data_IF_847450397447
#
_entry.id   IF_847450397447
#
_cell.length_a   1.000
_cell.length_b   1.000
_cell.length_c   1.000
_cell.angle_alpha   90.00
_cell.angle_beta   90.00
_cell.angle_gamma   90.00
#
_symmetry.space_group_name_H-M   'P 1'
#
loop_
_entity.id
_entity.type
_entity.pdbx_description
1 polymer ?
#
# COMPACT_ATOMS: atom_id res chain seq x y z
N UNK A 1 6.21 35.36 48.69
CA UNK A 1 5.58 34.54 49.23
C UNK A 1 4.52 33.81 48.45
N UNK A 2 4.42 33.20 47.64
CA UNK A 2 3.19 32.60 46.91
C UNK A 2 1.98 33.31 46.11
N UNK A 3 2.09 33.17 44.73
CA UNK A 3 0.84 32.30 43.92
C UNK A 3 1.12 32.65 42.11
N UNK A 4 1.22 31.50 41.32
CA UNK A 4 0.39 30.98 40.75
C UNK A 4 -0.38 31.24 39.34
N UNK A 5 0.39 30.72 38.36
CA UNK A 5 -0.25 30.42 36.74
C UNK A 5 -1.50 31.10 36.32
N UNK A 6 -1.42 31.82 35.62
CA UNK A 6 -2.89 31.77 34.35
C UNK A 6 -2.15 32.25 33.15
N UNK A 7 -1.68 30.73 32.35
CA UNK A 7 -2.77 30.48 31.32
C UNK A 7 -2.59 31.70 29.60
N UNK A 8 -1.81 31.00 29.22
CA UNK A 8 -1.74 31.60 27.77
C UNK A 8 -2.77 30.55 27.17
N UNK A 9 -3.95 30.52 26.50
CA UNK A 9 -4.61 30.02 25.64
C UNK A 9 -5.67 30.77 24.91
N UNK A 10 -5.46 31.21 24.01
CA UNK A 10 -6.07 31.71 22.65
C UNK A 10 -5.56 32.48 21.64
N UNK A 11 -5.31 30.86 20.37
CA UNK A 11 -5.39 31.07 19.51
C UNK A 11 -4.99 29.28 18.37
N UNK A 12 -6.14 28.84 19.14
CA UNK A 12 -6.50 27.72 18.19
C UNK A 12 -7.45 26.92 18.44
N UNK A 13 -8.63 28.02 17.83
CA UNK A 13 -10.13 27.31 18.13
C UNK A 13 -10.80 28.79 17.13
N UNK A 14 -10.50 27.51 15.61
CA UNK A 14 -11.02 28.80 14.28
C UNK A 14 -10.77 28.00 13.23
N UNK A 15 -10.81 26.78 13.20
CA UNK A 15 -10.54 25.79 12.33
C UNK A 15 -11.45 24.56 12.47
N UNK A 16 -12.51 24.26 12.68
CA UNK A 16 -13.40 23.51 12.46
C UNK A 16 -14.67 24.52 12.01
N UNK A 17 -15.11 24.26 11.10
CA UNK A 17 -16.31 24.32 10.68
C UNK A 17 -16.28 24.60 8.57
N UNK A 18 -16.10 22.91 8.20
CA UNK A 18 -16.67 23.15 6.50
C UNK A 18 -16.59 21.80 6.38
N UNK A 19 -17.74 20.99 7.22
CA UNK A 19 -18.41 19.88 6.43
C UNK A 19 -19.53 19.87 5.12
N UNK A 20 -19.82 19.34 4.56
CA UNK A 20 -20.86 19.06 3.56
C UNK A 20 -20.66 20.14 2.78
N UNK A 21 -20.16 19.99 1.75
CA UNK A 21 -20.91 19.59 0.25
C UNK A 21 -19.95 19.06 -1.19
N UNK A 22 -19.82 18.24 -1.71
CA UNK A 22 -19.62 17.61 -2.77
C UNK A 22 -20.45 16.63 -3.20
N UNK A 23 -21.33 16.64 -4.25
CA UNK A 23 -21.84 16.25 -4.95
C UNK A 23 -21.68 14.98 -6.15
N UNK A 24 -22.41 14.46 -6.12
CA UNK A 24 -22.22 13.02 -6.90
C UNK A 24 -21.85 13.37 -7.91
N UNK A 25 -20.19 13.24 -8.81
CA UNK A 25 -20.13 12.83 -10.04
C UNK A 25 -20.11 11.36 -10.06
N UNK A 26 -21.07 11.08 -10.78
CA UNK A 26 -21.65 9.85 -11.71
C UNK A 26 -20.55 9.33 -12.74
N UNK A 27 -19.41 8.92 -12.48
CA UNK A 27 -18.67 8.16 -13.49
C UNK A 27 -19.21 6.72 -14.29
N UNK A 28 -20.13 7.36 -15.66
CA UNK A 28 -20.97 6.52 -16.66
C UNK A 28 -19.43 5.79 -16.77
N UNK A 29 -20.15 3.82 -16.37
CA UNK A 29 -19.73 3.09 -16.65
C UNK A 29 -19.71 2.81 -18.02
N UNK A 30 -19.08 2.92 -19.37
CA UNK A 30 -19.25 1.88 -20.39
C UNK A 30 -19.98 0.72 -20.73
N UNK A 31 -21.41 0.84 -20.82
CA UNK A 31 -21.32 -0.69 -20.91
C UNK A 31 -21.32 -0.79 -22.78
N UNK A 32 -20.08 -1.96 -22.66
CA UNK A 32 -20.44 -2.72 -24.16
C UNK A 32 -20.60 -4.44 -23.59
N UNK A 33 -21.75 -4.40 -24.06
CA UNK A 33 -22.15 -5.53 -24.26
C UNK A 33 -21.31 -6.80 -24.99
N UNK A 34 -21.27 -7.25 -25.10
CA UNK A 34 -21.22 -8.82 -25.38
C UNK A 34 -21.40 -9.91 -24.66
N UNK A 35 -22.70 -10.72 -24.77
CA UNK A 35 -23.17 -11.86 -24.94
C UNK A 35 -22.00 -12.33 -25.98
N UNK A 36 -21.40 -13.45 -25.51
CA UNK A 36 -21.27 -14.90 -26.19
C UNK A 36 -21.04 -16.40 -25.37
N UNK A 37 -21.90 -17.25 -24.85
CA UNK A 37 -21.87 -18.77 -24.94
C UNK A 37 -20.66 -19.04 -24.35
N UNK A 38 -21.05 -19.54 -23.01
CA UNK A 38 -20.35 -21.11 -22.28
C UNK A 38 -20.06 -21.84 -23.56
N UNK A 39 -18.91 -21.83 -23.66
CA UNK A 39 -18.43 -23.52 -24.23
C UNK A 39 -16.91 -24.29 -23.48
N UNK A 40 -17.29 -25.17 -23.18
CA UNK A 40 -16.25 -26.33 -22.55
C UNK A 40 -14.99 -26.68 -23.51
N UNK A 41 -14.26 -26.20 -23.86
CA UNK A 41 -13.23 -27.26 -24.55
C UNK A 41 -11.63 -27.81 -24.05
N UNK A 42 -11.90 -28.73 -23.11
CA UNK A 42 -10.56 -29.69 -23.16
C UNK A 42 -9.75 -29.64 -24.74
N UNK A 43 -8.24 -29.40 -24.46
CA UNK A 43 -7.59 -29.44 -25.62
C UNK A 43 -6.27 -29.63 -24.78
N UNK A 44 -5.85 -31.11 -25.26
CA UNK A 44 -4.82 -31.97 -25.09
C UNK A 44 -3.58 -31.44 -26.27
N UNK A 45 -2.34 -30.88 -26.32
CA UNK A 45 -1.48 -30.89 -27.25
C UNK A 45 0.49 -30.82 -26.36
N UNK A 46 -0.13 -32.35 -26.35
CA UNK A 46 1.83 -32.93 -26.60
C UNK A 46 2.94 -32.32 -25.84
N UNK A 47 3.35 -33.18 -25.32
CA UNK A 47 4.57 -33.53 -24.74
C UNK A 47 5.36 -33.66 -25.81
N UNK A 48 6.39 -32.49 -25.99
CA UNK A 48 8.02 -32.79 -26.67
C UNK A 48 9.23 -33.19 -25.73
N UNK A 49 9.43 -34.10 -26.11
CA UNK A 49 10.83 -34.28 -25.17
C UNK A 49 11.91 -33.52 -25.55
N UNK A 50 12.59 -32.92 -24.82
CA UNK A 50 14.32 -32.47 -24.99
C UNK A 50 14.83 -32.74 -23.61
N UNK A 51 16.05 -33.72 -24.06
CA UNK A 51 16.56 -33.74 -22.73
C UNK A 51 17.85 -32.84 -22.81
N UNK A 52 18.18 -32.78 -21.38
CA UNK A 52 19.46 -32.45 -20.79
C UNK A 52 20.54 -31.41 -21.20
N UNK A 53 20.54 -29.87 -21.09
CA UNK A 53 21.73 -29.62 -19.44
C UNK A 53 21.63 -28.34 -19.41
N UNK A 54 21.87 -28.10 -17.91
CA UNK A 54 21.94 -26.74 -17.46
C UNK A 54 20.64 -25.70 -17.70
N UNK A 55 19.74 -26.09 -16.57
CA UNK A 55 18.58 -25.43 -16.17
C UNK A 55 18.92 -24.93 -14.40
N UNK A 56 19.92 -24.15 -14.10
CA UNK A 56 19.81 -24.02 -12.54
C UNK A 56 18.23 -23.66 -12.29
N UNK A 57 18.20 -23.91 -11.15
CA UNK A 57 16.83 -23.94 -10.74
C UNK A 57 15.84 -22.51 -10.70
N UNK A 58 14.63 -22.56 -11.38
CA UNK A 58 13.98 -21.54 -11.32
C UNK A 58 13.13 -21.76 -9.87
N UNK A 59 14.03 -20.74 -9.23
CA UNK A 59 13.51 -20.76 -8.30
C UNK A 59 12.59 -20.16 -7.92
N UNK A 60 11.01 -20.62 -7.77
CA UNK A 60 9.72 -20.20 -7.66
C UNK A 60 9.94 -18.37 -7.12
N UNK A 61 9.56 -17.46 -8.04
CA UNK A 61 9.47 -15.56 -7.27
C UNK A 61 8.18 -15.83 -6.43
N UNK A 62 7.65 -16.82 -5.94
CA UNK A 62 6.93 -16.90 -4.90
C UNK A 62 7.90 -16.63 -3.36
N UNK A 63 8.49 -15.80 -2.96
CA UNK A 63 9.94 -15.50 -3.45
C UNK A 63 10.87 -15.10 -2.61
N UNK A 64 12.11 -15.41 -2.45
CA UNK A 64 12.93 -14.51 -1.55
C UNK A 64 12.58 -13.45 -0.99
N UNK A 65 11.80 -12.59 -1.49
CA UNK A 65 10.51 -11.51 -1.48
C UNK A 65 10.31 -11.88 -0.03
N UNK A 66 9.46 -12.59 -0.13
CA UNK A 66 8.78 -12.99 1.23
C UNK A 66 9.07 -13.57 2.36
N UNK A 67 10.50 -14.17 2.09
CA UNK A 67 11.63 -14.50 3.28
C UNK A 67 12.05 -12.80 3.71
N UNK A 68 12.71 -12.45 3.17
CA UNK A 68 13.26 -10.99 3.26
C UNK A 68 11.93 -9.65 3.64
N UNK A 69 10.94 -9.68 3.55
CA UNK A 69 9.77 -8.75 3.19
C UNK A 69 8.36 -9.38 3.50
N UNK A 70 8.64 -9.77 4.12
CA UNK A 70 6.71 -10.79 4.35
C UNK A 70 5.72 -9.98 4.15
N UNK A 71 4.30 -9.84 3.29
CA UNK A 71 3.00 -9.88 3.21
C UNK A 71 2.61 -9.31 4.61
N UNK A 72 2.35 -8.56 5.78
CA UNK A 72 1.86 -8.89 7.31
C UNK A 72 0.37 -9.43 6.96
N UNK A 73 0.40 -10.05 8.16
CA UNK A 73 -1.03 -11.11 8.12
C UNK A 73 -2.28 -9.60 7.93
N UNK A 74 -3.53 -10.19 6.76
CA UNK A 74 -4.60 -9.27 6.88
C UNK A 74 -4.16 -8.25 5.32
N UNK A 75 -2.81 -8.26 4.73
CA UNK A 75 -2.53 -7.34 3.98
C UNK A 75 -2.49 -8.30 2.75
N UNK A 76 -3.19 -7.52 1.40
CA UNK A 76 -2.87 -7.95 -0.19
C UNK A 76 -0.99 -7.30 -0.66
N UNK A 77 -1.41 -7.88 -1.74
CA UNK A 77 -0.13 -7.54 -2.52
C UNK A 77 -0.80 -7.63 -4.04
N UNK A 78 -0.17 -6.68 -4.49
CA UNK A 78 0.02 -6.89 -6.34
C UNK A 78 1.03 -7.21 -6.94
N UNK A 79 1.92 -7.80 -5.78
CA UNK A 79 3.15 -8.43 -6.58
C UNK A 79 3.14 -9.94 -7.35
N UNK A 80 3.49 -9.88 -8.04
CA UNK A 80 3.53 -11.55 -9.21
C UNK A 80 4.74 -11.34 -10.17
N UNK A 81 4.62 -12.60 -10.28
CA UNK A 81 6.19 -13.12 -10.89
C UNK A 81 5.81 -13.00 -12.35
N UNK A 82 6.82 -13.10 -13.11
CA UNK A 82 6.73 -13.44 -15.14
C UNK A 82 7.73 -14.34 -15.03
N UNK A 83 7.61 -15.01 -16.44
CA UNK A 83 8.45 -15.70 -16.92
C UNK A 83 9.58 -15.38 -17.59
N UNK A 84 9.77 -13.66 -17.95
CA UNK A 84 10.96 -13.05 -18.51
C UNK A 84 10.53 -11.47 -17.53
N UNK A 85 12.06 -11.22 -17.46
CA UNK A 85 12.21 -9.88 -17.03
C UNK A 85 10.86 -8.40 -17.59
N UNK A 86 10.44 -8.37 -18.72
CA UNK A 86 9.39 -7.64 -18.98
C UNK A 86 8.04 -8.28 -18.63
N UNK A 87 7.98 -9.24 -18.56
CA UNK A 87 6.97 -9.66 -17.52
C UNK A 87 6.32 -9.41 -16.36
N UNK A 88 7.35 -9.64 -15.48
CA UNK A 88 7.80 -8.98 -14.28
C UNK A 88 7.12 -7.65 -14.54
N UNK A 89 8.29 -6.50 -15.08
CA UNK A 89 8.04 -5.41 -15.11
C UNK A 89 6.72 -4.74 -15.53
N UNK A 90 6.05 -5.75 -16.45
CA UNK A 90 4.78 -5.19 -16.99
C UNK A 90 3.47 -5.61 -15.54
N UNK A 91 3.54 -6.91 -15.14
CA UNK A 91 2.60 -7.55 -14.45
C UNK A 91 2.61 -6.63 -12.87
N UNK A 92 4.40 -5.59 -12.54
CA UNK A 92 3.68 -5.24 -11.41
C UNK A 92 4.01 -3.72 -11.72
N UNK A 93 3.55 -3.22 -12.86
CA UNK A 93 3.49 -1.54 -13.20
C UNK A 93 4.56 -0.79 -13.19
N UNK A 94 6.06 -1.64 -13.55
CA UNK A 94 7.22 -1.11 -13.39
C UNK A 94 8.09 -0.28 -13.99
N UNK A 95 8.37 0.96 -14.16
CA UNK A 95 9.46 1.52 -15.26
C UNK A 95 10.17 0.86 -15.80
N UNK A 96 10.19 1.00 -17.08
CA UNK A 96 11.59 -0.28 -17.57
C UNK A 96 12.42 1.18 -17.87
N UNK A 97 13.76 1.36 -16.35
CA UNK A 97 14.80 1.73 -16.76
C UNK A 97 15.84 0.91 -16.26
N UNK A 98 16.85 1.09 -16.97
CA UNK A 98 17.94 0.05 -16.61
C UNK A 98 19.18 1.07 -15.48
N UNK A 99 18.45 1.90 -14.23
CA UNK A 99 19.04 2.55 -13.50
C UNK A 99 18.75 1.95 -12.10
N UNK A 100 17.54 0.57 -12.00
CA UNK A 100 17.62 0.44 -10.51
C UNK A 100 17.18 -1.01 -11.32
N UNK A 101 17.81 -2.30 -10.21
CA UNK A 101 17.43 -3.64 -10.89
C UNK A 101 15.90 -4.03 -9.97
N UNK A 102 15.20 -4.84 -11.51
CA UNK A 102 14.05 -5.13 -10.99
C UNK A 102 13.48 -5.85 -9.18
N UNK A 103 14.47 -6.59 -9.02
CA UNK A 103 14.66 -7.01 -7.51
C UNK A 103 14.81 -5.89 -6.35
N UNK A 104 15.16 -4.81 -6.64
CA UNK A 104 15.26 -3.47 -5.85
C UNK A 104 13.81 -2.82 -6.04
N UNK A 105 13.57 -2.65 -7.12
CA UNK A 105 11.95 -2.10 -7.74
C UNK A 105 10.68 -3.30 -6.71
N UNK A 106 10.76 -4.68 -6.59
CA UNK A 106 10.18 -5.11 -5.79
C UNK A 106 10.35 -5.18 -4.89
N UNK A 107 11.16 -4.60 -4.25
CA UNK A 107 11.72 -4.57 -2.20
C UNK A 107 11.20 -3.58 -1.88
N UNK A 108 11.13 -2.36 -3.08
CA UNK A 108 10.82 -0.90 -2.64
C UNK A 108 8.91 -1.07 -2.89
N UNK A 109 8.24 -1.77 -3.81
CA UNK A 109 6.71 -1.95 -3.69
C UNK A 109 6.63 -2.80 -2.89
N UNK A 110 6.86 -4.04 -2.28
CA UNK A 110 7.07 -4.53 -1.04
C UNK A 110 6.21 -3.54 0.05
N UNK A 111 7.73 -2.52 0.65
CA UNK A 111 7.65 -1.80 1.51
C UNK A 111 6.83 -0.88 1.32
N UNK A 112 6.22 -0.21 0.33
CA UNK A 112 5.30 0.60 -0.02
C UNK A 112 4.22 0.08 0.05
N UNK A 113 3.44 -1.27 -0.17
CA UNK A 113 2.39 -1.62 -0.62
C UNK A 113 2.36 -2.14 1.48
N UNK A 114 3.02 -2.54 2.02
CA UNK A 114 2.79 -2.83 3.24
C UNK A 114 2.79 -1.64 4.55
N UNK A 115 3.60 -0.64 3.87
CA UNK A 115 3.38 0.94 4.78
C UNK A 115 1.86 1.15 4.36
N UNK A 116 1.47 1.62 3.43
CA UNK A 116 0.55 2.59 2.53
C UNK A 116 -0.83 1.42 3.56
N UNK A 117 -1.02 0.00 3.62
CA UNK A 117 -2.03 -0.69 4.05
C UNK A 117 -1.94 -0.93 5.68
N UNK A 118 -0.37 -0.70 6.13
CA UNK A 118 -0.49 0.30 7.87
C UNK A 118 -1.53 0.59 8.07
N UNK A 119 -0.92 2.49 8.00
CA UNK A 119 -1.29 3.60 7.99
C UNK A 119 -2.81 3.63 7.64
N UNK A 120 -3.56 3.40 7.08
CA UNK A 120 -5.04 3.22 6.65
C UNK A 120 -6.07 2.13 7.58
N UNK A 121 -4.67 1.13 8.26
CA UNK A 121 -5.21 0.61 8.73
C UNK A 121 -5.61 0.85 10.31
N UNK A 122 -6.49 0.02 10.82
CA UNK A 122 -6.79 0.48 12.54
C UNK A 122 -7.41 -0.85 12.92
N UNK A 123 -7.20 -1.69 14.51
CA UNK A 123 -8.19 -2.15 15.20
C UNK A 123 -7.92 -1.79 16.55
N UNK A 124 -9.15 -1.22 17.00
CA UNK A 124 -9.39 -1.17 18.80
C UNK A 124 -8.89 -1.94 19.45
N UNK A 125 -8.88 -3.09 19.32
CA UNK A 125 -8.03 -3.75 20.39
C UNK A 125 -6.76 -4.38 19.83
N UNK A 126 -6.22 -3.40 19.54
CA UNK A 126 -4.42 -3.93 18.79
C UNK A 126 -3.83 -2.55 18.25
N UNK A 127 -4.48 -1.24 19.02
CA UNK A 127 -3.79 0.18 18.37
C UNK A 127 -1.77 0.00 18.53
N UNK A 128 -1.21 -0.56 19.38
CA UNK A 128 -0.06 -0.78 20.01
C UNK A 128 0.30 -1.74 18.45
N UNK A 129 0.16 -2.79 18.06
CA UNK A 129 0.53 -3.62 16.83
C UNK A 129 0.00 -3.00 15.76
N UNK A 130 -1.00 -2.03 15.15
CA UNK A 130 -1.01 -1.29 14.20
C UNK A 130 0.03 -0.15 14.10
N UNK A 131 0.49 0.67 14.96
CA UNK A 131 1.38 1.83 15.30
C UNK A 131 2.71 0.87 14.61
N UNK A 132 3.15 0.07 15.51
CA UNK A 132 4.36 -1.15 15.43
C UNK A 132 4.79 -1.26 13.83
N UNK A 133 3.65 -2.03 13.41
CA UNK A 133 3.70 -2.01 12.08
C UNK A 133 3.84 -1.44 10.82
N UNK A 134 2.82 0.24 11.31
CA UNK A 134 3.33 1.32 10.09
C UNK A 134 4.61 1.85 10.29
N UNK A 135 5.28 1.51 11.70
CA UNK A 135 6.57 2.79 12.14
C UNK A 135 7.59 1.43 11.20
N UNK A 136 7.64 0.33 11.55
CA UNK A 136 8.74 -0.80 10.89
C UNK A 136 8.97 -0.19 9.32
N UNK A 137 8.34 0.30 8.77
CA UNK A 137 8.44 0.70 7.19
C UNK A 137 9.46 2.26 7.22
N UNK A 138 9.39 2.73 8.23
CA UNK A 138 9.98 4.07 7.94
C UNK A 138 11.06 4.41 8.53
N UNK A 139 11.90 5.43 7.84
CA UNK A 139 13.19 6.13 8.36
C UNK A 139 13.03 6.75 9.55
N UNK A 140 14.15 6.90 10.48
CA UNK A 140 14.18 7.24 12.42
C UNK A 140 13.52 8.41 12.35
N UNK A 141 13.78 9.28 11.35
CA UNK A 141 13.04 10.85 11.64
C UNK A 141 11.26 10.63 11.47
N UNK A 142 10.60 9.64 10.98
CA UNK A 142 9.53 9.47 10.14
C UNK A 142 8.90 9.03 11.53
N UNK A 143 9.36 7.89 12.29
CA UNK A 143 8.92 7.54 13.31
C UNK A 143 7.60 8.30 13.83
N UNK A 144 8.13 9.20 14.73
CA UNK A 144 7.22 10.23 15.66
C UNK A 144 6.17 10.83 15.26
N UNK A 145 6.41 11.21 13.03
CA UNK A 145 5.19 11.59 13.08
C UNK A 145 4.21 10.52 12.32
N UNK A 146 4.67 9.23 12.04
CA UNK A 146 3.46 7.71 11.85
C UNK A 146 2.14 7.81 13.04
N UNK A 147 3.49 7.62 14.19
CA UNK A 147 2.82 7.73 15.61
C UNK A 147 2.21 8.45 16.06
N UNK A 148 2.13 9.68 15.16
CA UNK A 148 1.12 10.83 15.53
C UNK A 148 -0.30 11.06 14.91
N UNK A 149 0.04 10.02 13.74
CA UNK A 149 -1.51 9.61 13.18
C UNK A 149 -2.11 9.16 14.21
N UNK A 150 -1.62 8.06 14.83
CA UNK A 150 -2.89 6.95 15.48
C UNK A 150 -3.37 7.74 16.79
N UNK A 151 -2.11 8.75 17.09
CA UNK A 151 -2.63 9.80 18.39
C UNK A 151 -3.78 10.62 18.22
N UNK A 152 -3.44 11.09 17.21
CA UNK A 152 -4.82 12.34 16.47
C UNK A 152 -6.05 11.48 15.84
N UNK A 153 -5.62 10.39 15.74
CA UNK A 153 -6.81 9.36 14.84
C UNK A 153 -8.29 9.98 15.93
N UNK A 154 -8.95 10.36 15.21
CA UNK A 154 -10.71 10.72 14.88
C UNK A 154 -11.28 9.43 14.69
N UNK A 155 -10.42 8.10 14.44
CA UNK A 155 -11.38 7.32 13.40
C UNK A 155 -11.98 6.22 14.92
N UNK A 156 -11.53 6.81 15.81
CA UNK A 156 -11.65 6.05 16.98
C UNK A 156 -13.34 6.24 17.75
N UNK A 157 -14.08 7.31 17.45
CA UNK A 157 -15.82 7.41 18.18
C UNK A 157 -16.41 6.66 17.31
N UNK A 158 -16.60 6.10 16.21
CA UNK A 158 -17.46 5.13 15.62
C UNK A 158 -17.02 3.93 14.81
N UNK A 159 -15.64 3.27 14.88
CA UNK A 159 -15.21 2.39 14.13
C UNK A 159 -14.41 1.71 15.33
N UNK A 160 -14.17 0.43 15.25
CA UNK A 160 -13.64 -0.43 15.51
C UNK A 160 -12.82 -1.18 14.80
N UNK A 161 -12.71 -1.37 13.58
CA UNK A 161 -11.70 -1.64 13.09
C UNK A 161 -11.68 -1.60 11.29
N UNK A 162 -10.67 -1.88 10.70
CA UNK A 162 -10.79 -1.63 8.98
C UNK A 162 -9.78 -2.73 8.57
N UNK A 163 -10.77 -3.19 7.70
CA UNK A 163 -10.92 -4.62 6.61
C UNK A 163 -9.91 -4.13 5.56
N UNK A 164 -9.10 -4.20 4.75
CA UNK A 164 -8.25 -4.08 3.72
C UNK A 164 -9.53 -5.10 2.58
N UNK A 165 -9.91 -4.35 1.41
CA UNK A 165 -10.77 -4.88 0.32
C UNK A 165 -9.98 -4.85 -1.28
N UNK A 166 -9.27 -3.66 -1.29
CA UNK A 166 -8.51 -3.84 -2.35
C UNK A 166 -7.33 -2.85 -2.52
N UNK A 167 -6.29 -2.94 -3.20
CA UNK A 167 -5.27 -3.18 -3.55
C UNK A 167 -4.86 -2.57 -4.66
N UNK A 168 -4.06 -1.40 -5.02
CA UNK A 168 -3.42 -1.11 -5.98
C UNK A 168 -1.97 -0.24 -5.97
N UNK A 169 -1.17 -0.89 -6.88
CA UNK A 169 0.24 0.46 -6.58
C UNK A 169 1.04 0.10 -8.24
N UNK A 170 1.71 1.08 -8.28
CA UNK A 170 2.37 1.58 -9.75
C UNK A 170 3.97 2.44 -9.16
N UNK A 171 5.03 1.74 -10.22
CA UNK A 171 5.95 2.75 -9.80
C UNK A 171 6.28 4.18 -10.71
N UNK A 172 6.21 5.13 -9.82
CA UNK A 172 5.83 6.64 -10.60
C UNK A 172 7.35 7.41 -11.06
N UNK A 173 7.47 7.82 -11.97
CA UNK A 173 8.39 8.51 -13.07
C UNK A 173 8.41 10.05 -12.19
N UNK A 174 9.46 10.34 -11.57
CA UNK A 174 9.10 11.53 -10.64
C UNK A 174 10.44 12.79 -12.03
N UNK A 175 10.62 12.21 -13.16
CA UNK A 175 12.21 12.45 -13.70
C UNK A 175 13.39 13.52 -12.94
N UNK A 176 13.55 12.55 -11.78
CA UNK A 176 15.15 13.56 -10.69
C UNK A 176 15.82 12.37 -10.89
N UNK A 177 17.33 12.71 -11.30
CA UNK A 177 18.52 12.18 -11.49
C UNK A 177 18.58 11.38 -9.80
N UNK A 178 18.31 10.94 -9.43
CA UNK A 178 18.54 10.44 -8.02
C UNK A 178 18.30 8.71 -7.75
N UNK A 179 18.14 8.02 -6.74
CA UNK A 179 18.42 7.03 -6.04
C UNK A 179 16.43 6.68 -5.50
N UNK A 180 15.86 8.05 -5.25
CA UNK A 180 15.22 8.00 -4.95
C UNK A 180 14.05 7.12 -5.74
N UNK A 181 12.81 5.97 -5.54
CA UNK A 181 11.83 4.92 -5.93
C UNK A 181 10.36 5.63 -5.34
N UNK A 182 9.75 6.14 -6.49
CA UNK A 182 8.77 6.78 -6.52
C UNK A 182 7.39 5.41 -6.42
N UNK A 183 6.39 4.84 -5.69
CA UNK A 183 5.17 4.50 -5.98
C UNK A 183 3.86 5.07 -5.45
N UNK A 184 2.85 4.55 -6.35
CA UNK A 184 1.29 5.50 -6.00
C UNK A 184 1.27 3.82 -5.53
N UNK A 185 0.80 3.75 -4.30
CA UNK A 185 -0.58 3.01 -3.51
C UNK A 185 -2.00 3.52 -3.35
N UNK A 186 -2.65 2.73 -3.98
CA UNK A 186 -4.12 2.99 -3.20
C UNK A 186 -4.81 1.65 -2.76
N UNK A 187 -5.40 2.08 -1.33
CA UNK A 187 -5.82 1.09 -0.39
C UNK A 187 -7.24 1.26 -0.26
N UNK A 188 -8.31 0.23 -0.66
CA UNK A 188 -9.52 0.30 -0.44
C UNK A 188 -10.11 -0.20 0.82
N UNK A 189 -10.84 0.48 1.65
CA UNK A 189 -11.11 -0.44 2.89
C UNK A 189 -12.59 -0.89 3.13
N UNK A 190 -13.09 -1.91 3.79
CA UNK A 190 -14.13 -1.67 5.04
C UNK A 190 -13.89 -1.00 6.07
N UNK A 191 -15.07 -1.07 6.66
CA UNK A 191 -15.13 -0.93 8.37
C UNK A 191 -15.88 -1.49 9.24
N UNK A 192 -15.64 -2.13 10.40
CA UNK A 192 -16.34 -2.42 11.43
C UNK A 192 -16.65 -1.45 12.34
N UNK A 193 -17.80 -1.26 12.56
CA UNK A 193 -18.85 -0.04 13.32
C UNK A 193 -18.71 -0.38 14.58
N UNK A 194 -18.58 0.40 15.77
CA UNK A 194 -18.98 0.16 17.39
C UNK A 194 -20.30 -0.83 17.38
N UNK A 195 -20.99 -1.17 16.12
CA UNK A 195 -22.21 -2.39 16.60
C UNK A 195 -22.05 -3.78 15.94
N UNK A 196 -20.68 -3.87 15.24
CA UNK A 196 -20.24 -5.14 14.67
C UNK A 196 -20.71 -5.09 13.37
N UNK A 197 -21.22 -3.95 12.99
CA UNK A 197 -21.62 -3.90 11.43
C UNK A 197 -20.44 -4.06 10.72
N UNK A 198 -20.88 -4.28 9.22
CA UNK A 198 -19.76 -4.01 8.08
C UNK A 198 -20.03 -2.74 7.63
N UNK A 199 -19.56 -1.88 7.14
CA UNK A 199 -19.95 -0.54 6.15
C UNK A 199 -19.08 -0.78 5.62
N UNK A 200 -19.10 -0.29 4.13
CA UNK A 200 -18.35 0.21 3.28
C UNK A 200 -17.76 2.19 3.35
N UNK A 201 -16.32 1.45 3.43
CA UNK A 201 -15.13 2.05 3.99
C UNK A 201 -14.99 3.57 2.13
N UNK A 202 -13.71 4.09 2.44
CA UNK A 202 -13.65 5.01 0.96
C UNK A 202 -11.96 4.61 1.08
N UNK A 203 -11.62 4.53 -0.47
CA UNK A 203 -10.08 4.41 -0.29
C UNK A 203 -9.18 5.40 -0.42
N UNK A 204 -7.94 5.42 0.42
CA UNK A 204 -6.77 5.95 0.25
C UNK A 204 -5.75 5.96 -0.34
N UNK A 205 -5.18 7.13 -1.14
CA UNK A 205 -4.04 6.83 -2.11
C UNK A 205 -2.78 7.48 -1.50
N UNK A 206 -2.18 6.99 -1.55
CA UNK A 206 -0.57 8.03 -1.32
C UNK A 206 0.37 7.41 -2.50
N UNK A 207 1.05 8.31 -2.41
CA UNK A 207 2.59 8.67 -3.05
C UNK A 207 3.28 8.34 -1.97
N UNK A 208 4.45 7.22 -1.96
CA UNK A 208 5.48 7.09 -1.23
C UNK A 208 6.84 7.47 -2.03
N UNK A 209 7.61 7.84 -1.36
CA UNK A 209 9.25 7.93 -1.65
C UNK A 209 9.69 6.82 -0.95
N UNK A 210 10.84 6.13 -1.56
CA UNK A 210 11.87 4.84 -0.90
C UNK A 210 13.22 5.62 -0.77
N UNK A 211 13.87 5.25 -0.12
CA UNK A 211 15.51 5.45 0.27
C UNK A 211 15.87 3.63 0.55
N UNK A 212 16.94 3.35 -0.12
CA UNK A 212 17.74 2.47 1.25
C UNK A 212 18.47 3.01 2.38
N UNK A 213 18.09 2.34 3.37
CA UNK A 213 18.87 2.74 4.49
C UNK A 213 19.60 2.08 5.65
N UNK A 214 20.40 1.45 6.00
CA UNK A 214 21.11 0.12 6.24
C UNK A 214 20.77 -1.20 5.57
N UNK A 215 20.94 -0.70 3.77
CA UNK A 215 20.63 -2.10 2.95
C UNK A 215 19.06 -2.50 2.55
N UNK A 216 18.67 -1.30 3.55
CA UNK A 216 16.62 -1.85 3.01
C UNK A 216 15.77 -1.07 2.78
N UNK A 217 14.96 -1.12 2.25
CA UNK A 217 14.14 0.34 1.72
C UNK A 217 13.08 0.25 2.86
N UNK A 218 13.48 2.18 3.24
CA UNK A 218 12.49 2.70 4.09
C UNK A 218 11.71 4.10 3.06
N UNK A 219 10.76 4.13 3.82
CA UNK A 219 9.61 5.41 3.52
C UNK A 219 10.30 6.82 3.98
N UNK A 220 10.56 7.76 3.49
CA UNK A 220 11.23 9.03 3.72
C UNK A 220 10.08 9.61 3.49
N UNK A 221 9.48 9.87 2.56
CA UNK A 221 8.22 10.82 2.34
C UNK A 221 7.13 9.94 1.67
N UNK A 222 6.07 10.63 2.44
CA UNK A 222 4.39 9.96 1.76
C UNK A 222 4.10 10.99 1.57
N UNK A 223 2.57 11.00 0.63
CA UNK A 223 1.52 12.27 0.51
C UNK A 223 0.41 11.86 0.34
N UNK A 224 -0.36 12.06 0.87
CA UNK A 224 -2.04 11.65 0.41
C UNK A 224 -2.43 12.06 -0.82
N UNK A 225 -2.80 11.31 -1.62
CA UNK A 225 -3.28 12.18 -3.40
C UNK A 225 -4.52 11.74 -3.56
N UNK A 226 -5.52 12.66 -3.66
CA UNK A 226 -7.11 13.51 -3.53
C UNK A 226 -7.45 12.68 -4.86
#
# INVERSE_FOLDING_TARGET
MNKKNIIIVALLISFIFSFIYIGSKIFKKNDTNNDIATTNNVNEVKKNNINKEDIDEKESTESDLDKKIPVESGFKTTITGGDNEQEVIENNILLDNNSTSIQNKLEAKRVAENFVQAIVSFDINDKDGTVEKATKYVCKNKIDEVRSLYTNIGKSQDMKKTIITDLYSEEENKQENNEYLYFYVAVDVDLIDNYDQQVKGTGETYLVKLLKEDGQYKIIEYYFDE
#
